data_IF_832182969019
#
_entry.id   IF_832182969019
#
_cell.length_a   1.000
_cell.length_b   1.000
_cell.length_c   1.000
_cell.angle_alpha   90.00
_cell.angle_beta   90.00
_cell.angle_gamma   90.00
#
_symmetry.space_group_name_H-M   'P 1'
#
loop_
_entity.id
_entity.type
_entity.pdbx_description
1 polymer ?
#
# COMPACT_ATOMS: atom_id res chain seq x y z
N UNK A 1 -16.70 -11.90 12.28
CA UNK A 1 -15.72 -11.26 12.83
C UNK A 1 -15.69 -11.56 14.34
N UNK A 2 -16.51 -11.39 15.23
CA UNK A 2 -16.14 -12.28 16.63
C UNK A 2 -15.86 -14.03 16.36
N UNK A 3 -16.64 -14.71 15.52
CA UNK A 3 -16.17 -16.00 15.11
C UNK A 3 -14.74 -16.29 14.96
N UNK A 4 -14.42 -15.66 14.31
CA UNK A 4 -12.68 -15.69 14.08
C UNK A 4 -11.63 -15.54 15.36
N UNK A 5 -12.37 -14.76 16.17
CA UNK A 5 -11.23 -14.30 17.25
C UNK A 5 -10.80 -15.82 18.25
N UNK A 6 -12.13 -16.60 18.00
CA UNK A 6 -12.46 -17.84 19.58
C UNK A 6 -11.40 -19.10 19.08
N UNK A 7 -11.24 -19.26 17.88
CA UNK A 7 -10.72 -21.04 17.16
C UNK A 7 -9.58 -20.97 16.62
N UNK A 8 -8.91 -19.82 16.91
CA UNK A 8 -7.21 -20.28 16.35
C UNK A 8 -6.60 -21.07 15.32
N UNK A 9 -6.50 -20.77 14.08
CA UNK A 9 -6.76 -21.04 12.60
C UNK A 9 -8.09 -21.90 12.36
N UNK A 10 -9.32 -21.29 12.00
CA UNK A 10 -10.22 -21.76 11.36
C UNK A 10 -10.19 -22.02 9.78
N UNK A 11 -10.19 -23.34 9.58
CA UNK A 11 -10.32 -23.66 8.19
C UNK A 11 -11.47 -23.36 7.51
N UNK A 12 -11.14 -22.75 6.38
CA UNK A 12 -12.70 -22.10 5.28
C UNK A 12 -13.78 -22.47 5.09
N UNK A 13 -14.96 -21.99 5.78
CA UNK A 13 -16.38 -22.75 5.69
C UNK A 13 -16.26 -23.26 4.35
N UNK A 14 -17.21 -24.36 4.15
CA UNK A 14 -17.44 -24.74 2.45
C UNK A 14 -17.42 -24.39 1.46
N UNK A 15 -18.54 -22.99 1.83
CA UNK A 15 -18.60 -22.17 0.95
C UNK A 15 -17.34 -21.35 0.27
N UNK A 16 -16.21 -20.98 1.29
CA UNK A 16 -14.99 -20.04 0.98
C UNK A 16 -14.06 -21.21 0.69
N UNK A 17 -13.99 -22.36 1.20
CA UNK A 17 -13.46 -23.63 0.21
C UNK A 17 -13.81 -23.96 -1.57
N UNK A 18 -15.34 -23.34 -1.76
CA UNK A 18 -15.86 -23.65 -2.84
C UNK A 18 -15.15 -22.43 -4.01
N UNK A 19 -15.32 -21.15 -3.05
CA UNK A 19 -14.53 -19.80 -3.59
C UNK A 19 -13.66 -20.07 -4.04
N UNK A 20 -12.65 -20.31 -3.20
CA UNK A 20 -11.02 -20.95 -3.71
C UNK A 20 -10.62 -21.83 -4.77
N UNK A 21 -11.45 -23.24 -4.84
CA UNK A 21 -11.56 -23.96 -5.81
C UNK A 21 -11.88 -23.05 -7.08
N UNK A 22 -13.06 -22.53 -6.85
CA UNK A 22 -13.61 -21.52 -8.40
C UNK A 22 -12.37 -20.46 -8.93
N UNK A 23 -12.19 -19.48 -7.95
CA UNK A 23 -11.30 -18.97 -8.11
C UNK A 23 -10.00 -19.38 -8.73
N UNK A 24 -9.11 -20.53 -8.28
CA UNK A 24 -8.17 -21.26 -8.74
C UNK A 24 -8.38 -21.64 -10.22
N UNK A 25 -9.44 -22.38 -10.45
CA UNK A 25 -9.57 -22.71 -11.68
C UNK A 25 -9.43 -21.61 -12.89
N UNK A 26 -10.16 -19.96 -12.23
CA UNK A 26 -10.34 -19.43 -13.39
C UNK A 26 -9.00 -18.73 -13.56
N UNK A 27 -7.98 -18.81 -12.61
CA UNK A 27 -7.02 -18.06 -12.82
C UNK A 27 -6.16 -19.44 -13.69
N UNK A 28 -6.19 -20.18 -13.75
CA UNK A 28 -5.32 -21.39 -14.19
C UNK A 28 -6.18 -21.28 -15.59
N UNK A 29 -7.60 -21.15 -15.70
CA UNK A 29 -7.71 -21.48 -17.41
C UNK A 29 -7.02 -19.73 -18.13
N UNK A 30 -7.00 -18.79 -17.39
CA UNK A 30 -6.87 -17.24 -17.68
C UNK A 30 -4.83 -17.93 -18.12
N UNK A 31 -4.56 -17.97 -17.12
CA UNK A 31 -2.55 -18.23 -17.41
C UNK A 31 -3.05 -18.99 -18.90
N UNK A 32 -3.79 -20.60 -18.70
CA UNK A 32 -3.43 -21.41 -20.00
C UNK A 32 -4.33 -20.74 -21.10
N UNK A 33 -4.84 -19.75 -21.28
CA UNK A 33 -5.38 -18.70 -22.36
C UNK A 33 -4.17 -18.03 -23.23
N UNK A 34 -3.68 -17.23 -21.73
CA UNK A 34 -2.87 -16.18 -22.40
C UNK A 34 -1.33 -17.57 -23.30
N UNK A 35 -0.96 -18.32 -21.88
CA UNK A 35 -0.22 -18.98 -22.50
C UNK A 35 0.13 -19.74 -24.25
N UNK A 36 -1.44 -19.62 -24.23
CA UNK A 36 -2.05 -20.17 -25.62
C UNK A 36 -1.94 -18.90 -26.84
N UNK A 37 -2.72 -18.35 -26.33
CA UNK A 37 -2.42 -16.64 -27.43
C UNK A 37 -0.97 -16.38 -27.39
N UNK A 38 0.35 -16.53 -26.43
CA UNK A 38 1.37 -16.41 -27.05
C UNK A 38 1.91 -17.48 -27.43
N UNK A 39 1.99 -18.87 -27.54
CA UNK A 39 2.09 -19.73 -28.86
C UNK A 39 1.61 -19.64 -29.75
N UNK A 40 0.27 -19.15 -30.49
CA UNK A 40 0.01 -18.71 -31.47
C UNK A 40 0.81 -17.54 -32.39
N UNK A 41 0.44 -16.42 -31.63
CA UNK A 41 1.09 -15.11 -32.16
C UNK A 41 2.15 -15.12 -31.51
N UNK A 42 2.76 -15.82 -30.77
CA UNK A 42 4.26 -15.38 -30.52
C UNK A 42 4.01 -14.92 -29.33
N UNK A 43 4.94 -14.52 -29.10
CA UNK A 43 5.43 -14.19 -27.00
C UNK A 43 5.70 -12.21 -27.17
N UNK A 44 5.95 -12.11 -28.37
CA UNK A 44 5.79 -10.66 -28.90
C UNK A 44 4.28 -9.12 -28.26
N UNK A 45 3.49 -9.99 -28.81
CA UNK A 45 2.10 -9.37 -28.40
C UNK A 45 1.78 -9.17 -27.14
N UNK A 46 2.07 -10.60 -26.13
CA UNK A 46 1.58 -10.91 -24.88
C UNK A 46 2.32 -10.28 -23.99
N UNK A 47 3.58 -10.28 -24.40
CA UNK A 47 4.90 -9.39 -23.71
C UNK A 47 4.53 -7.79 -23.68
N UNK A 48 4.17 -7.30 -25.17
CA UNK A 48 3.53 -6.04 -25.13
C UNK A 48 2.55 -5.52 -24.16
N UNK A 49 1.32 -6.05 -24.77
CA UNK A 49 0.04 -5.82 -24.15
C UNK A 49 -0.36 -6.33 -23.10
N UNK A 50 0.10 -7.46 -22.30
CA UNK A 50 0.26 -7.75 -20.93
C UNK A 50 1.28 -7.73 -20.18
N UNK A 51 2.31 -8.71 -20.75
CA UNK A 51 3.26 -8.69 -19.33
C UNK A 51 3.84 -7.00 -18.85
N UNK A 52 4.40 -6.45 -19.96
CA UNK A 52 5.00 -5.03 -19.64
C UNK A 52 3.31 -4.10 -18.82
N UNK A 53 2.64 -4.00 -19.21
CA UNK A 53 1.81 -3.47 -18.83
C UNK A 53 1.34 -3.72 -17.06
N UNK A 54 0.96 -5.11 -17.00
CA UNK A 54 1.41 -5.68 -15.67
C UNK A 54 2.55 -5.28 -14.69
N UNK A 55 3.36 -5.98 -15.07
CA UNK A 55 4.47 -5.39 -14.53
C UNK A 55 4.47 -4.01 -13.94
N UNK A 56 4.27 -2.57 -14.90
CA UNK A 56 4.31 -1.56 -14.10
C UNK A 56 3.42 -1.45 -13.06
N UNK A 57 1.91 -2.17 -13.66
CA UNK A 57 0.75 -1.87 -12.80
C UNK A 57 1.43 -2.44 -11.25
N UNK A 58 1.94 -3.65 -11.15
CA UNK A 58 2.31 -3.95 -9.77
C UNK A 58 3.57 -3.69 -8.98
N UNK A 59 4.48 -3.08 -9.95
CA UNK A 59 5.56 -1.88 -9.41
C UNK A 59 5.09 -0.83 -9.22
N UNK A 60 3.92 -0.19 -9.39
CA UNK A 60 3.42 1.11 -9.32
C UNK A 60 2.35 1.28 -8.02
N UNK A 61 1.25 0.17 -8.18
CA UNK A 61 0.50 -0.31 -6.99
C UNK A 61 1.02 -0.65 -5.49
N UNK A 62 2.84 -1.27 -5.40
CA UNK A 62 2.82 -1.80 -4.39
C UNK A 62 3.86 -0.35 -4.20
N UNK A 63 4.13 -0.15 -4.79
CA UNK A 63 4.92 1.79 -4.64
C UNK A 63 4.31 2.75 -4.02
N UNK A 64 3.10 2.91 -4.57
CA UNK A 64 1.97 3.85 -4.01
C UNK A 64 1.45 2.94 -2.27
N UNK A 65 1.12 2.29 -2.22
CA UNK A 65 0.68 0.83 -1.37
C UNK A 65 1.75 1.40 0.02
N UNK A 66 2.89 1.18 -0.29
CA UNK A 66 4.19 1.32 0.05
C UNK A 66 4.13 2.83 0.84
N UNK A 67 4.13 3.91 -0.13
CA UNK A 67 4.32 5.24 0.61
C UNK A 67 2.99 5.62 1.46
N UNK A 68 1.79 4.76 1.11
CA UNK A 68 0.58 5.55 2.12
C UNK A 68 0.69 4.76 3.22
N UNK A 69 1.56 3.34 3.96
CA UNK A 69 1.22 2.77 4.41
C UNK A 69 3.07 2.78 5.44
N UNK A 70 4.15 3.36 4.48
CA UNK A 70 4.66 3.84 5.63
C UNK A 70 5.50 5.70 5.83
N UNK A 71 5.58 5.47 6.44
CA UNK A 71 6.65 6.84 6.71
C UNK A 71 7.89 7.28 6.48
N UNK A 72 8.23 8.23 6.65
CA UNK A 72 9.62 8.58 5.91
C UNK A 72 10.44 9.33 7.03
N UNK A 73 10.58 8.81 8.23
CA UNK A 73 10.81 9.52 9.54
C UNK A 73 10.35 10.42 9.99
N UNK A 74 10.09 11.90 9.74
CA UNK A 74 8.60 12.36 10.63
C UNK A 74 7.47 11.64 11.19
N UNK A 75 6.75 11.23 10.22
CA UNK A 75 5.58 10.16 10.50
C UNK A 75 6.01 8.90 10.91
N UNK A 76 5.71 7.87 11.79
CA UNK A 76 6.08 6.59 12.28
C UNK A 76 4.13 6.31 12.33
N UNK A 77 4.11 5.39 11.76
CA UNK A 77 2.86 4.79 11.62
C UNK A 77 2.77 3.54 12.23
N UNK A 78 1.90 3.52 13.73
CA UNK A 78 1.65 2.19 14.60
C UNK A 78 1.18 1.27 13.84
N UNK A 79 1.82 -0.18 13.87
CA UNK A 79 1.43 -1.13 13.23
C UNK A 79 0.87 -1.85 14.53
N UNK A 80 -0.53 -2.44 14.40
CA UNK A 80 -1.77 -3.04 15.36
C UNK A 80 -1.48 -4.25 15.62
N UNK A 81 -1.23 -5.00 16.47
CA UNK A 81 -1.52 -6.77 16.35
C UNK A 81 -2.37 -7.05 17.62
N UNK A 82 -2.99 -8.37 17.18
CA UNK A 82 -4.14 -8.89 18.29
C UNK A 82 -4.72 -8.42 18.86
N UNK A 83 -4.90 -7.90 19.73
CA UNK A 83 -6.26 -7.33 20.77
C UNK A 83 -6.19 -5.66 20.16
N UNK A 84 -4.71 -5.31 19.84
CA UNK A 84 -4.45 -3.54 19.47
C UNK A 84 -5.23 -3.36 18.17
N UNK A 85 -5.54 -4.41 17.44
CA UNK A 85 -5.78 -3.95 15.87
C UNK A 85 -7.17 -3.85 15.86
N UNK A 86 -7.88 -2.81 15.66
CA UNK A 86 -9.01 -3.06 15.26
C UNK A 86 -9.36 -2.26 13.52
N UNK A 87 -10.64 -2.19 13.00
CA UNK A 87 -10.49 -1.40 11.58
C UNK A 87 -10.09 -0.27 11.29
N UNK A 88 -11.17 0.39 12.87
CA UNK A 88 -10.30 2.04 12.93
C UNK A 88 -9.11 2.17 12.98
N UNK A 89 -8.32 1.71 13.85
CA UNK A 89 -6.71 1.83 14.26
C UNK A 89 -6.12 1.41 12.95
N UNK A 90 -6.50 0.47 12.23
CA UNK A 90 -5.75 -0.30 10.51
C UNK A 90 -6.07 1.41 9.38
N UNK A 91 -7.51 1.43 9.41
CA UNK A 91 -7.73 2.60 8.44
C UNK A 91 -6.72 3.92 8.92
N UNK A 92 -6.81 4.29 10.28
CA UNK A 92 -5.82 5.09 10.53
C UNK A 92 -4.94 5.40 10.61
N UNK A 93 -4.04 4.09 10.33
CA UNK A 93 -2.43 3.64 10.41
C UNK A 93 -2.23 3.89 8.84
N UNK A 94 -2.48 4.71 8.14
CA UNK A 94 -2.12 5.62 6.75
C UNK A 94 -1.92 6.86 6.58
N UNK A 95 -1.05 7.14 5.55
CA UNK A 95 -0.60 8.71 5.26
C UNK A 95 -1.38 8.96 3.76
N UNK A 96 -1.76 10.29 3.85
CA UNK A 96 -2.17 11.01 2.62
C UNK A 96 -0.97 11.12 2.28
N UNK A 97 -0.88 11.27 0.88
CA UNK A 97 0.68 11.32 0.00
C UNK A 97 0.22 12.03 -1.32
N UNK A 98 0.63 13.48 -1.93
CA UNK A 98 0.31 14.08 -2.66
C UNK A 98 1.66 13.65 -4.00
N UNK A 99 1.40 13.07 -4.74
CA UNK A 99 1.97 12.49 -6.37
C UNK A 99 2.08 13.77 -7.44
N UNK A 100 1.51 15.32 -7.21
CA UNK A 100 1.36 15.88 -7.89
C UNK A 100 0.22 15.50 -9.30
N UNK A 101 1.00 15.64 -10.13
CA UNK A 101 0.56 15.79 -11.98
C UNK A 101 -0.27 14.20 -11.90
N UNK A 102 0.50 13.48 -10.92
CA UNK A 102 -0.10 11.59 -11.07
C UNK A 102 -1.65 11.40 -9.99
N UNK A 103 -1.73 11.96 -9.14
CA UNK A 103 -3.21 12.47 -8.74
C UNK A 103 -4.01 11.84 -8.98
N UNK A 104 -4.28 12.64 -10.48
CA UNK A 104 -5.87 12.28 -11.59
C UNK A 104 -5.43 10.68 -11.84
N UNK A 105 -4.64 10.11 -12.20
CA UNK A 105 -3.80 9.15 -12.93
C UNK A 105 -4.09 8.24 -11.91
N UNK A 106 -3.91 8.15 -10.55
CA UNK A 106 -4.32 7.41 -9.59
C UNK A 106 -5.86 7.37 -8.70
N UNK A 107 -7.14 7.96 -9.91
CA UNK A 107 -7.70 8.14 -9.48
C UNK A 107 -8.34 8.73 -7.52
N UNK A 108 -6.96 9.80 -7.25
CA UNK A 108 -7.93 10.65 -5.80
C UNK A 108 -6.98 9.54 -4.42
N UNK A 109 -5.54 8.78 -4.71
CA UNK A 109 -5.57 7.51 -3.74
C UNK A 109 -4.28 8.64 -2.80
N UNK A 110 -4.03 9.84 -3.48
CA UNK A 110 -3.44 10.98 -2.13
C UNK A 110 -4.10 10.64 -0.90
N UNK A 111 -5.51 10.85 -0.98
CA UNK A 111 -6.24 10.71 -0.03
C UNK A 111 -6.90 9.47 0.85
N UNK A 112 -5.81 8.96 0.75
CA UNK A 112 -5.89 7.00 1.75
C UNK A 112 -6.15 7.02 2.92
N UNK A 113 -6.11 7.65 3.73
CA UNK A 113 -7.00 7.47 4.99
C UNK A 113 -8.36 7.81 4.38
N UNK A 114 -9.16 8.64 3.76
CA UNK A 114 -10.50 8.48 3.69
C UNK A 114 -10.69 7.31 2.86
N UNK A 115 -10.25 7.02 1.85
CA UNK A 115 -10.77 6.11 1.25
C UNK A 115 -10.33 4.89 2.26
N UNK A 116 -9.42 4.95 2.99
CA UNK A 116 -9.75 3.25 4.03
C UNK A 116 -10.84 3.39 4.79
N UNK A 117 -11.05 4.89 5.25
CA UNK A 117 -12.07 4.89 5.99
C UNK A 117 -13.65 4.69 5.65
N UNK A 118 -14.15 5.33 4.49
CA UNK A 118 -15.10 4.93 3.66
C UNK A 118 -14.52 5.07 2.39
N UNK A 119 -14.18 3.28 2.02
CA UNK A 119 -13.97 3.24 0.87
C UNK A 119 -15.70 3.34 -0.39
N UNK A 120 -16.60 3.47 0.20
CA UNK A 120 -18.10 3.78 -0.23
C UNK A 120 -18.29 4.85 -1.27
N UNK A 121 -17.34 5.63 -0.43
CA UNK A 121 -17.16 7.12 -1.52
C UNK A 121 -16.54 6.90 -3.05
N UNK A 122 -16.79 7.35 -3.53
CA UNK A 122 -16.08 7.00 -5.03
C UNK A 122 -15.43 8.23 -5.19
N UNK A 123 -14.21 7.79 -5.82
CA UNK A 123 -13.06 8.66 -5.89
C UNK A 123 -12.86 10.01 -6.40
N UNK A 124 -14.14 10.75 -7.29
CA UNK A 124 -14.15 11.62 -7.51
C UNK A 124 -14.45 12.81 -6.58
N UNK A 125 -15.32 12.26 -5.60
CA UNK A 125 -15.47 12.94 -4.13
C UNK A 125 -14.66 13.02 -3.16
N UNK A 126 -13.32 12.00 -3.56
CA UNK A 126 -12.83 11.93 -2.05
C UNK A 126 -11.81 13.15 -1.60
N UNK A 127 -11.55 13.75 -2.56
CA UNK A 127 -10.69 15.00 -2.27
C UNK A 127 -11.44 15.76 -1.44
N UNK A 128 -12.65 16.06 -1.88
CA UNK A 128 -13.99 16.80 -0.91
C UNK A 128 -13.91 16.27 0.50
N UNK A 129 -14.40 15.51 0.58
CA UNK A 129 -14.85 14.31 1.47
C UNK A 129 -13.48 14.29 2.73
N UNK A 130 -11.90 14.29 1.93
CA UNK A 130 -10.89 14.69 3.02
C UNK A 130 -10.59 15.69 3.43
N UNK A 131 -11.12 16.83 2.57
CA UNK A 131 -10.85 18.44 3.11
C UNK A 131 -11.97 18.36 3.95
N UNK A 132 -12.91 17.91 4.46
CA UNK A 132 -14.09 17.95 5.26
C UNK A 132 -13.45 17.08 6.70
N UNK A 133 -13.02 15.99 6.30
CA UNK A 133 -12.07 14.82 6.98
C UNK A 133 -10.86 15.91 7.77
N UNK A 134 -10.12 16.49 7.23
CA UNK A 134 -9.17 17.28 7.56
C UNK A 134 -9.49 18.17 8.70
N UNK A 135 -10.70 19.02 8.85
CA UNK A 135 -11.16 20.07 9.93
C UNK A 135 -10.90 18.93 10.92
N UNK A 136 -11.44 17.74 11.06
CA UNK A 136 -11.24 16.99 12.18
C UNK A 136 -10.12 16.18 12.51
N UNK A 137 -9.34 15.63 11.84
CA UNK A 137 -8.37 14.87 12.16
C UNK A 137 -6.81 15.21 11.00
N UNK A 138 -6.33 16.56 12.12
CA UNK A 138 -5.28 16.92 12.20
C UNK A 138 -3.72 16.17 11.91
N UNK A 139 -3.61 15.04 12.44
CA UNK A 139 -2.66 14.18 12.92
C UNK A 139 -2.18 13.48 12.27
N UNK A 140 -2.77 12.89 10.78
CA UNK A 140 -2.62 11.74 10.23
C UNK A 140 -2.15 12.83 8.50
N UNK A 141 -2.81 14.03 7.99
CA UNK A 141 -2.11 14.10 6.99
C UNK A 141 -0.62 15.07 7.25
N UNK A 142 -0.13 14.74 5.66
CA UNK A 142 1.22 15.20 5.55
C UNK A 142 1.25 16.25 4.98
N UNK A 143 1.44 17.48 6.61
CA UNK A 143 1.33 18.87 6.16
C UNK A 143 2.71 19.16 5.56
N UNK A 144 3.45 18.51 4.93
CA UNK A 144 4.08 19.00 4.28
C UNK A 144 4.29 19.08 2.91
N UNK A 145 3.00 18.60 2.49
CA UNK A 145 2.54 17.99 1.14
C UNK A 145 2.05 19.38 0.84
N UNK A 146 1.25 19.83 1.37
CA UNK A 146 0.52 21.14 0.94
C UNK A 146 1.53 22.69 0.65
N UNK A 147 2.86 22.45 1.22
CA UNK A 147 3.87 24.02 1.00
C UNK A 147 4.29 24.01 -0.25
N UNK A 148 5.22 23.12 -0.93
CA UNK A 148 6.16 22.91 -1.96
C UNK A 148 5.99 22.33 -3.52
N UNK A 149 5.80 23.27 -4.13
CA UNK A 149 6.04 22.97 -5.45
C UNK A 149 7.63 22.32 -6.24
N UNK A 150 7.60 21.31 -5.70
CA UNK A 150 8.70 20.17 -6.07
C UNK A 150 8.36 18.97 -6.83
N UNK A 151 8.42 19.12 -8.62
CA UNK A 151 8.07 18.55 -9.09
C UNK A 151 9.03 16.75 -9.01
N UNK A 152 8.16 16.13 -9.00
CA UNK A 152 8.71 14.11 -8.64
C UNK A 152 10.19 14.24 -7.94
N UNK A 153 11.42 14.58 -8.14
CA UNK A 153 12.09 14.44 -7.16
C UNK A 153 12.06 14.63 -5.47
N UNK A 154 11.04 15.43 -5.17
CA UNK A 154 10.28 15.09 -3.68
C UNK A 154 10.44 13.66 -4.09
N UNK A 155 9.54 13.33 -4.33
CA UNK A 155 9.02 12.04 -4.10
C UNK A 155 9.50 10.76 -4.29
N UNK A 156 10.34 10.88 -5.45
CA UNK A 156 12.07 10.33 -4.98
C UNK A 156 12.24 10.00 -3.84
N UNK A 157 12.95 11.33 -3.63
CA UNK A 157 13.94 11.59 -2.07
C UNK A 157 12.57 10.92 -1.03
N UNK A 158 10.85 10.82 -1.13
CA UNK A 158 10.36 10.55 0.12
C UNK A 158 10.27 8.75 0.26
N UNK A 159 10.54 8.15 -1.16
CA UNK A 159 10.44 6.69 -1.49
C UNK A 159 12.21 6.25 -0.87
N UNK A 160 12.93 7.16 -1.60
CA UNK A 160 14.35 6.56 -0.95
C UNK A 160 14.38 6.77 0.43
N UNK A 161 14.18 8.15 1.02
CA UNK A 161 14.21 8.11 2.41
C UNK A 161 13.59 6.67 3.43
N UNK A 162 12.09 6.64 2.78
CA UNK A 162 11.13 5.50 3.53
C UNK A 162 12.16 3.75 3.28
N UNK A 163 12.54 4.01 2.39
CA UNK A 163 12.92 2.21 2.02
C UNK A 163 14.37 2.62 2.72
N UNK A 164 15.02 3.55 3.10
CA UNK A 164 16.60 3.44 3.59
C UNK A 164 16.20 3.18 5.09
N UNK A 165 14.76 3.60 6.16
CA UNK A 165 14.60 3.60 7.51
C UNK A 165 13.87 2.88 8.01
N UNK A 166 12.76 1.84 6.77
CA UNK A 166 11.83 0.81 7.46
C UNK A 166 12.31 -0.14 7.25
N UNK A 167 13.17 -0.79 7.64
CA UNK A 167 13.86 -2.34 7.23
C UNK A 167 12.94 -2.91 7.78
N UNK A 168 12.45 -3.27 9.48
CA UNK A 168 11.76 -4.65 9.61
C UNK A 168 11.01 -3.74 11.15
N UNK A 169 10.25 -4.55 11.62
CA UNK A 169 9.30 -4.37 12.60
C UNK A 169 9.56 -5.75 13.67
N UNK A 170 9.88 -5.29 15.04
CA UNK A 170 9.94 -5.87 16.44
C UNK A 170 8.65 -7.19 16.65
N UNK A 171 9.37 -8.29 16.54
CA UNK A 171 8.60 -9.74 16.66
C UNK A 171 7.78 -9.75 18.12
N UNK A 172 7.86 -9.00 18.56
CA UNK A 172 7.63 -8.36 20.26
C UNK A 172 6.38 -7.12 20.24
N UNK A 173 5.33 -7.17 20.96
CA UNK A 173 4.37 -6.19 21.01
C UNK A 173 3.38 -6.26 20.05
N UNK A 174 2.02 -5.23 20.90
CA UNK A 174 1.21 -5.41 20.66
C UNK A 174 0.77 -4.08 19.53
N UNK A 175 1.88 -3.42 19.62
CA UNK A 175 2.06 -1.77 18.68
C UNK A 175 3.18 -1.98 18.38
N UNK A 176 3.49 -1.87 17.47
CA UNK A 176 4.94 -1.49 16.92
C UNK A 176 5.09 -0.72 15.67
N UNK A 177 6.51 -0.63 15.26
CA UNK A 177 6.71 1.03 14.42
C UNK A 177 7.98 0.56 13.63
N UNK A 178 7.78 0.51 12.36
CA UNK A 178 9.26 0.11 11.59
C UNK A 178 10.72 0.94 12.58
N UNK A 179 10.99 0.13 12.19
CA UNK A 179 12.59 0.14 12.70
C UNK A 179 14.37 0.14 11.70
N UNK A 180 15.42 1.29 11.92
CA UNK A 180 16.04 0.95 11.05
C UNK A 180 17.22 -0.31 11.69
N UNK A 181 17.83 -1.14 10.46
CA UNK A 181 18.60 -1.68 10.86
C UNK A 181 20.17 -1.26 10.64
N UNK A 182 20.80 -0.99 11.53
CA UNK A 182 21.98 -0.40 11.32
C UNK A 182 22.80 -1.36 10.63
N UNK A 183 23.06 -2.25 10.71
CA UNK A 183 24.02 -3.18 9.45
C UNK A 183 23.70 -2.96 8.04
N UNK A 184 22.33 -2.57 7.79
CA UNK A 184 21.72 -2.11 6.40
C UNK A 184 22.36 -0.64 5.81
N UNK A 185 22.37 0.29 6.88
CA UNK A 185 22.71 1.88 7.01
C UNK A 185 23.93 2.25 6.93
N UNK A 186 25.24 1.33 7.26
CA UNK A 186 26.23 1.38 7.40
C UNK A 186 27.29 1.45 5.89
N UNK A 187 26.38 1.23 5.03
CA UNK A 187 26.94 0.88 3.53
C UNK A 187 26.74 2.78 2.78
N UNK A 188 26.62 4.11 3.55
CA UNK A 188 26.07 4.77 3.43
C UNK A 188 26.31 6.18 3.57
N UNK A 189 27.48 5.98 4.76
CA UNK A 189 28.05 7.04 5.40
C UNK A 189 29.03 6.64 6.57
N UNK A 190 30.55 7.42 5.99
CA UNK A 190 31.95 6.97 7.00
C UNK A 190 31.63 8.08 8.23
N UNK A 191 31.33 7.10 9.34
CA UNK A 191 31.74 7.86 10.62
C UNK A 191 32.71 9.08 10.62
N UNK A 192 32.45 10.58 11.00
CA UNK A 192 32.59 11.44 11.34
C UNK A 192 32.85 11.52 12.86
N UNK A 193 34.27 11.51 13.46
CA UNK A 193 34.42 11.34 15.02
C UNK A 193 34.34 12.91 14.90
#
# INVERSE_FOLDING_TARGET
MERARKEGITFPSRNEKLDVVTSTICWCAMVALLATLCFIFGPTPGLKLYGVPYLVFIMWLGLVTYLNHHGDGEERLPRYRGKGWNYLRGALSTLDRDYGMFNNIHHHIETHVIHHLFPQIPHYHLVEASGDLNLMLVVMTDKSSKTNNGKVLQGAQKISRALRINHFVSDSGDIVYYETDPHLTIGGASKCM
#
